data_IF_529175099596
#
_entry.id   IF_529175099596
#
_cell.length_a   1.000
_cell.length_b   1.000
_cell.length_c   1.000
_cell.angle_alpha   90.00
_cell.angle_beta   90.00
_cell.angle_gamma   90.00
#
_symmetry.space_group_name_H-M   'P 1'
#
loop_
_entity.id
_entity.type
_entity.pdbx_description
1 polymer ?
#
# COMPACT_ATOMS: atom_id res chain seq x y z
N UNK A 1 15.96 -18.84 -5.93
CA UNK A 1 15.91 -17.84 -4.90
C UNK A 1 15.25 -18.34 -4.20
N UNK A 2 14.98 -18.75 -2.83
CA UNK A 2 14.07 -19.91 -2.14
C UNK A 2 13.30 -17.97 -1.41
N UNK A 3 11.98 -17.93 -2.08
CA UNK A 3 10.94 -17.04 -1.19
C UNK A 3 10.97 -17.81 -0.26
N UNK A 4 11.38 -17.75 1.31
CA UNK A 4 9.87 -17.68 2.21
C UNK A 4 8.84 -17.07 2.26
N UNK A 5 7.58 -18.12 2.00
CA UNK A 5 6.08 -17.76 2.50
C UNK A 5 5.88 -17.62 4.00
N UNK A 6 5.18 -16.79 3.90
CA UNK A 6 4.53 -16.94 5.60
C UNK A 6 2.93 -15.71 5.75
N UNK A 7 2.43 -15.98 6.17
CA UNK A 7 0.80 -15.63 6.59
C UNK A 7 0.93 -13.96 7.27
N UNK A 8 0.41 -12.81 7.25
CA UNK A 8 0.58 -11.77 7.64
C UNK A 8 -0.91 -11.27 8.55
N UNK A 9 -1.16 -11.23 9.55
CA UNK A 9 -2.27 -10.56 9.82
C UNK A 9 -2.95 -9.34 8.99
N UNK A 10 -4.03 -9.66 8.43
CA UNK A 10 -4.66 -8.08 7.90
C UNK A 10 -4.73 -6.76 7.93
N UNK A 11 -4.90 -6.78 9.22
CA UNK A 11 -4.91 -5.24 10.27
C UNK A 11 -3.55 -4.95 10.32
N UNK A 12 -2.42 -5.78 10.83
CA UNK A 12 -1.52 -5.52 10.74
C UNK A 12 -0.38 -5.02 9.49
N UNK A 13 -1.00 -5.53 8.29
CA UNK A 13 -0.44 -5.15 7.04
C UNK A 13 -1.48 -3.76 6.32
N UNK A 14 -2.36 -3.78 6.69
CA UNK A 14 -3.35 -1.85 6.77
C UNK A 14 -2.60 -0.92 7.18
N UNK A 15 -1.88 -1.59 8.72
CA UNK A 15 -1.40 -0.51 9.41
C UNK A 15 -0.26 0.01 9.03
N UNK A 16 1.06 -1.62 8.45
CA UNK A 16 1.80 -1.38 7.68
C UNK A 16 1.81 -0.34 6.41
N UNK A 17 1.10 -0.45 5.12
CA UNK A 17 0.67 -0.01 3.89
C UNK A 17 0.36 1.49 4.61
N UNK A 18 -0.06 1.90 5.20
CA UNK A 18 -0.95 3.32 5.72
C UNK A 18 0.06 4.20 6.36
N UNK A 19 0.86 3.58 7.62
CA UNK A 19 2.16 4.21 7.86
C UNK A 19 3.41 4.77 6.63
N UNK A 20 3.39 3.43 5.64
CA UNK A 20 3.88 4.02 4.33
C UNK A 20 3.99 5.20 3.64
N UNK A 21 2.61 4.79 2.99
CA UNK A 21 2.00 6.08 2.45
C UNK A 21 1.90 7.49 3.42
N UNK A 22 1.73 7.52 5.04
CA UNK A 22 1.72 9.10 5.82
C UNK A 22 2.77 9.33 5.34
N UNK A 23 4.24 8.45 5.64
CA UNK A 23 5.10 9.05 5.55
C UNK A 23 5.93 9.87 3.77
N UNK A 24 5.03 9.69 2.80
CA UNK A 24 5.11 10.30 1.63
C UNK A 24 4.23 11.47 1.93
N UNK A 25 3.59 11.45 2.49
CA UNK A 25 2.85 12.62 2.94
C UNK A 25 1.06 12.72 2.09
N UNK A 26 1.25 11.50 2.29
CA UNK A 26 -0.45 11.49 2.28
C UNK A 26 -1.15 11.49 3.27
N UNK A 27 -2.67 12.56 3.26
CA UNK A 27 -3.20 12.46 4.05
C UNK A 27 -3.66 10.99 5.08
N UNK A 28 -3.87 10.89 6.26
CA UNK A 28 -4.22 9.56 7.02
C UNK A 28 -5.45 9.23 6.50
N UNK A 29 -6.82 9.81 6.28
CA UNK A 29 -7.97 9.18 5.63
C UNK A 29 -7.12 8.20 4.52
N UNK A 30 -6.93 9.14 3.47
CA UNK A 30 -6.59 8.47 2.16
C UNK A 30 -5.31 7.38 1.91
N UNK A 31 -4.67 7.27 2.79
CA UNK A 31 -3.61 6.43 2.77
C UNK A 31 -4.60 5.22 3.66
N UNK A 32 -5.00 5.11 4.91
CA UNK A 32 -5.61 4.11 5.46
C UNK A 32 -7.26 3.63 4.29
N UNK A 33 -7.90 4.21 3.45
CA UNK A 33 -8.01 3.71 2.33
C UNK A 33 -7.10 3.32 1.03
N UNK A 34 -6.79 3.27 0.79
CA UNK A 34 -5.77 2.98 -0.07
C UNK A 34 -5.05 1.92 0.20
N UNK A 35 -4.74 1.84 1.82
CA UNK A 35 -3.82 0.44 2.14
C UNK A 35 -5.08 -1.15 2.34
N UNK A 36 -6.39 -0.37 3.20
CA UNK A 36 -7.41 -1.11 2.84
C UNK A 36 -7.94 -1.55 1.50
N UNK A 37 -7.98 -1.01 0.45
CA UNK A 37 -8.22 -1.11 -0.85
C UNK A 37 -6.99 -2.66 -1.36
N UNK A 38 -5.38 -2.34 -0.65
CA UNK A 38 -4.56 -3.11 -1.42
C UNK A 38 -4.64 -4.37 -0.67
N UNK A 39 -4.80 -4.32 0.66
CA UNK A 39 -4.94 -5.80 1.01
C UNK A 39 -6.12 -6.31 0.54
N UNK A 40 -7.12 -5.87 1.18
CA UNK A 40 -8.32 -6.72 0.53
C UNK A 40 -8.48 -7.19 -1.08
N UNK A 41 -7.34 -6.67 -1.78
CA UNK A 41 -7.38 -7.14 -3.03
C UNK A 41 -6.08 -8.42 -2.99
N UNK A 42 -5.58 -8.26 -1.82
CA UNK A 42 -4.90 -9.52 -1.80
C UNK A 42 -5.51 -10.71 -1.15
N UNK A 43 -6.07 -10.36 -0.41
CA UNK A 43 -7.13 -11.31 0.44
C UNK A 43 -8.77 -12.09 -0.77
N UNK A 44 -8.73 -11.09 -2.01
CA UNK A 44 -9.55 -11.78 -2.69
C UNK A 44 -8.23 -12.70 -4.04
N UNK A 45 -7.35 -13.01 -3.29
CA UNK A 45 -6.11 -13.37 -4.71
C UNK A 45 -6.03 -12.71 -5.90
N UNK A 46 -5.83 -11.68 -5.80
CA UNK A 46 -5.45 -10.27 -7.45
C UNK A 46 -4.12 -9.90 -6.42
N UNK A 47 -2.93 -10.73 -6.38
CA UNK A 47 -1.96 -10.71 -5.71
C UNK A 47 -0.95 -9.56 -6.73
N UNK A 48 -1.21 -9.24 -8.30
CA UNK A 48 -0.99 -8.49 -8.95
C UNK A 48 -1.48 -7.24 -8.80
N UNK A 49 -2.24 -6.73 -7.75
CA UNK A 49 -2.78 -5.23 -7.47
C UNK A 49 -2.93 -5.14 -6.21
N UNK A 50 -2.68 -6.10 -4.92
CA UNK A 50 -2.52 -5.85 -3.49
C UNK A 50 -1.76 -4.80 -3.47
N UNK A 51 -0.95 -4.93 -2.04
CA UNK A 51 0.39 -4.93 -1.42
C UNK A 51 1.35 -4.76 -2.22
N UNK A 52 1.72 -5.74 -2.98
CA UNK A 52 2.98 -5.54 -4.12
C UNK A 52 3.27 -4.48 -4.58
N UNK A 53 2.01 -3.79 -4.93
CA UNK A 53 1.88 -2.18 -5.36
C UNK A 53 2.55 -1.30 -4.52
N UNK A 54 2.52 -1.35 -3.28
CA UNK A 54 2.71 -0.34 -2.50
C UNK A 54 3.95 0.45 -2.66
N UNK A 55 5.02 -0.01 -3.07
CA UNK A 55 6.60 0.17 -3.35
C UNK A 55 6.62 0.96 -4.43
N UNK A 56 6.37 -0.21 -6.00
CA UNK A 56 6.27 0.35 -7.58
C UNK A 56 5.63 1.07 -7.37
N UNK A 57 4.16 1.45 -7.54
CA UNK A 57 3.24 1.68 -7.62
C UNK A 57 3.21 3.67 -6.82
N UNK A 58 2.84 3.37 -5.56
CA UNK A 58 2.97 4.27 -4.84
C UNK A 58 3.76 5.11 -4.31
N UNK A 59 4.59 4.36 -3.75
CA UNK A 59 5.62 4.97 -3.10
C UNK A 59 6.57 5.49 -3.82
N UNK A 60 7.26 5.01 -5.13
CA UNK A 60 8.13 5.52 -5.93
C UNK A 60 7.58 6.50 -6.63
N UNK A 61 6.43 6.02 -6.86
CA UNK A 61 5.66 7.55 -8.14
C UNK A 61 5.47 8.65 -7.45
N UNK A 62 4.74 8.70 -5.76
CA UNK A 62 4.98 9.77 -5.20
C UNK A 62 6.54 10.67 -4.97
N UNK A 63 7.14 9.75 -5.00
CA UNK A 63 8.85 10.03 -4.74
C UNK A 63 9.25 10.78 -6.28
N UNK A 64 8.68 10.53 -7.40
CA UNK A 64 8.90 11.07 -8.53
C UNK A 64 8.15 12.19 -8.61
N UNK A 65 7.05 12.46 -7.77
CA UNK A 65 6.23 13.33 -8.06
C UNK A 65 4.95 13.01 -9.23
N UNK A 66 5.05 11.94 -9.81
CA UNK A 66 3.89 11.26 -10.23
C UNK A 66 2.38 11.33 -10.01
N UNK A 67 2.23 11.49 -8.68
CA UNK A 67 1.00 11.10 -7.64
C UNK A 67 1.33 12.52 -6.84
N UNK A 68 0.08 13.22 -6.95
CA UNK A 68 -0.29 14.22 -5.92
C UNK A 68 -1.01 13.55 -4.46
N UNK A 69 -0.60 14.03 -3.56
CA UNK A 69 -0.33 13.35 -2.06
C UNK A 69 -1.99 14.10 -1.73
N UNK A 70 -1.92 15.11 -2.17
CA UNK A 70 -3.24 15.85 -1.64
C UNK A 70 -4.35 16.50 -2.87
N UNK A 71 -4.69 15.84 -3.80
CA UNK A 71 -5.82 16.22 -4.59
C UNK A 71 -7.28 17.19 -4.24
N UNK A 72 -6.98 17.93 -5.04
CA UNK A 72 -8.34 19.31 -5.37
C UNK A 72 -9.21 19.18 -5.83
#
# INVERSE_FOLDING_TARGET
MVTKSGTVDAGRLIDFAAKALQKMGVPEEDARITARILVATDLRGVDSHGVAHLAPFYIRRIKAGLINVEPQ
#
